data_IF_181168151412
#
_entry.id   IF_181168151412
#
_cell.length_a   1.000
_cell.length_b   1.000
_cell.length_c   1.000
_cell.angle_alpha   90.00
_cell.angle_beta   90.00
_cell.angle_gamma   90.00
#
_symmetry.space_group_name_H-M   'P 1'
#
loop_
_entity.id
_entity.type
_entity.pdbx_description
1 polymer ?
#
# COMPACT_ATOMS: atom_id res chain seq x y z
N UNK A 1 -2.49 6.50 2.41
CA UNK A 1 -2.32 5.26 1.93
C UNK A 1 -2.10 4.75 3.17
N UNK A 2 -2.43 3.65 3.40
CA UNK A 2 -1.62 3.06 5.16
C UNK A 2 -0.57 2.07 4.65
N UNK A 3 0.39 2.10 5.27
CA UNK A 3 1.78 1.28 4.99
C UNK A 3 2.14 1.54 3.65
N UNK A 4 2.60 2.86 3.24
CA UNK A 4 3.38 2.87 1.85
C UNK A 4 4.71 3.40 1.84
N UNK A 5 5.47 2.40 3.24
CA UNK A 5 6.86 2.24 2.23
C UNK A 5 6.76 0.62 2.22
N UNK A 6 5.75 -0.51 2.48
CA UNK A 6 6.24 -1.67 2.23
C UNK A 6 5.83 -1.85 1.20
N UNK A 7 6.33 -3.17 0.34
CA UNK A 7 6.59 -3.25 -0.36
C UNK A 7 5.24 -3.25 -1.88
N UNK A 8 3.91 -3.47 -1.26
CA UNK A 8 2.58 -2.71 -2.44
C UNK A 8 2.73 -1.39 -1.91
N UNK A 9 2.63 -0.85 -0.87
CA UNK A 9 2.27 0.72 -1.00
C UNK A 9 3.52 1.16 -1.58
N UNK A 10 5.20 0.62 -2.03
CA UNK A 10 5.70 1.26 -2.54
C UNK A 10 5.93 1.34 -4.05
N UNK A 11 5.02 0.68 -4.66
CA UNK A 11 4.30 0.50 -6.48
C UNK A 11 2.92 1.09 -6.00
N UNK A 12 2.21 1.63 -5.59
CA UNK A 12 1.14 1.80 -5.35
C UNK A 12 1.06 3.78 -5.13
N UNK A 13 2.28 3.81 -4.26
CA UNK A 13 2.13 5.35 -4.39
C UNK A 13 2.53 5.92 -5.64
N UNK A 14 4.09 5.00 -6.40
CA UNK A 14 4.39 5.97 -7.41
C UNK A 14 2.96 5.48 -9.04
N UNK A 15 2.63 4.24 -8.63
CA UNK A 15 1.37 4.76 -9.71
C UNK A 15 -0.04 5.59 -9.38
N UNK A 16 -0.22 5.26 -8.59
CA UNK A 16 -1.11 6.70 -7.80
C UNK A 16 -0.42 8.23 -8.58
N UNK A 17 0.72 8.66 -8.11
CA UNK A 17 1.15 9.76 -8.20
C UNK A 17 1.36 10.17 -9.37
N UNK A 18 2.11 8.77 -10.70
CA UNK A 18 2.37 9.00 -12.04
C UNK A 18 1.02 9.13 -12.64
N UNK A 19 0.45 8.18 -12.21
CA UNK A 19 -1.11 7.86 -13.43
C UNK A 19 -2.10 9.11 -13.28
N UNK A 20 -2.06 9.25 -11.71
CA UNK A 20 -3.56 9.97 -11.66
C UNK A 20 -3.11 11.46 -11.33
N UNK A 21 -3.83 12.28 -11.15
CA UNK A 21 -4.23 13.61 -10.59
C UNK A 21 -4.21 13.44 -8.89
N UNK A 22 -3.95 12.56 -8.73
CA UNK A 22 -4.71 12.30 -6.88
C UNK A 22 -3.65 13.42 -6.00
N UNK A 23 -3.59 13.66 -4.85
CA UNK A 23 -2.75 14.25 -3.60
C UNK A 23 -2.12 12.84 -2.79
N UNK A 24 -1.07 12.07 -3.20
CA UNK A 24 -0.61 11.01 -2.85
C UNK A 24 -0.39 11.37 -1.17
N UNK A 25 -1.27 10.95 -0.20
CA UNK A 25 -0.31 10.98 1.63
C UNK A 25 0.09 9.40 1.80
N UNK A 26 0.99 9.09 2.05
CA UNK A 26 1.43 8.31 2.89
C UNK A 26 1.84 7.86 3.99
N UNK A 27 1.42 6.55 4.88
CA UNK A 27 2.10 6.67 6.21
C UNK A 27 3.24 5.35 6.19
N UNK A 28 3.94 6.52 7.45
CA UNK A 28 5.22 5.84 7.81
C UNK A 28 5.15 6.54 8.91
N UNK A 29 6.00 5.77 10.29
CA UNK A 29 6.25 6.31 11.24
C UNK A 29 7.74 6.45 11.78
N UNK A 30 8.59 5.81 11.07
CA UNK A 30 10.05 5.37 11.02
C UNK A 30 10.50 6.63 10.01
N UNK A 31 11.98 7.53 10.45
CA UNK A 31 12.54 8.22 9.71
C UNK A 31 13.36 7.34 8.20
N UNK A 32 13.67 6.48 8.31
CA UNK A 32 13.96 5.89 7.08
C UNK A 32 12.60 5.53 6.11
N UNK A 33 11.47 5.07 6.75
CA UNK A 33 10.65 4.86 6.07
C UNK A 33 9.72 5.90 5.51
N UNK A 34 9.69 6.99 6.20
CA UNK A 34 9.20 8.19 5.76
C UNK A 34 9.99 8.53 4.69
N UNK A 35 11.36 8.97 4.68
CA UNK A 35 12.22 8.78 3.58
C UNK A 35 12.49 8.31 2.26
N UNK A 36 11.70 7.00 2.42
CA UNK A 36 11.17 6.21 1.42
C UNK A 36 10.27 6.18 0.54
N UNK A 37 9.01 6.48 1.67
CA UNK A 37 7.79 6.96 1.00
C UNK A 37 7.76 8.33 0.31
N UNK A 38 8.78 9.44 0.29
CA UNK A 38 8.67 10.02 -0.60
C UNK A 38 9.34 9.89 -1.32
N UNK A 39 10.56 9.11 -1.16
CA UNK A 39 11.34 8.58 -2.92
C UNK A 39 10.82 7.99 -3.50
N UNK A 40 9.44 7.41 -3.06
CA UNK A 40 8.36 6.75 -4.29
C UNK A 40 7.77 7.35 -4.63
N UNK A 41 7.35 9.15 -4.04
CA UNK A 41 6.72 9.79 -5.00
C UNK A 41 5.59 10.35 -3.98
N UNK A 42 5.17 10.05 -2.69
CA UNK A 42 4.05 10.99 -2.10
C UNK A 42 4.38 12.06 -2.10
N UNK A 43 2.93 12.69 -1.73
CA UNK A 43 3.15 14.16 -1.79
C UNK A 43 3.64 15.00 -0.07
N UNK A 44 3.03 13.45 0.46
CA UNK A 44 3.04 14.25 2.16
C UNK A 44 2.69 12.43 2.79
N UNK A 45 3.68 12.55 3.64
CA UNK A 45 3.78 11.05 4.76
C UNK A 45 3.39 11.86 6.23
N UNK A 46 2.17 11.23 6.68
CA UNK A 46 2.21 11.21 8.36
C UNK A 46 2.53 9.69 8.46
N UNK A 47 2.64 10.15 10.33
CA UNK A 47 3.28 8.99 11.04
C UNK A 47 2.05 8.38 11.73
N UNK A 48 1.73 7.27 11.37
CA UNK A 48 0.67 6.61 12.07
C UNK A 48 0.44 5.59 13.11
N UNK A 49 1.47 6.33 13.94
CA UNK A 49 1.77 5.56 15.39
C UNK A 49 0.89 6.65 16.10
N UNK A 50 0.54 8.03 15.58
CA UNK A 50 -0.07 8.89 16.24
C UNK A 50 -1.60 8.89 15.37
N UNK A 51 -2.52 9.66 16.20
CA UNK A 51 -3.86 9.95 15.51
C UNK A 51 -3.91 10.38 13.91
N UNK A 52 -4.35 9.62 12.81
CA UNK A 52 -4.51 9.91 11.70
C UNK A 52 -4.82 11.27 10.88
N UNK A 53 -5.83 11.83 12.05
CA UNK A 53 -6.46 13.05 12.07
C UNK A 53 -5.53 13.96 12.56
N UNK A 54 -4.70 13.45 13.05
CA UNK A 54 -3.77 14.49 13.36
C UNK A 54 -2.78 14.98 12.68
N UNK A 55 -2.43 13.97 11.66
CA UNK A 55 -1.13 13.85 11.02
C UNK A 55 -1.51 14.55 9.85
N UNK A 56 -3.63 14.51 9.44
CA UNK A 56 -4.25 15.24 8.19
C UNK A 56 -3.88 16.75 8.76
N UNK A 57 -4.41 16.82 9.72
CA UNK A 57 -4.74 17.99 10.04
C UNK A 57 -3.46 19.54 10.00
N UNK A 58 -2.50 18.82 10.33
CA UNK A 58 -1.26 19.35 10.15
C UNK A 58 -0.92 19.97 8.63
N UNK A 59 -1.71 18.95 7.78
CA UNK A 59 -1.45 19.33 6.24
C UNK A 59 -2.93 20.35 6.03
N UNK A 60 -3.57 20.82 6.73
CA UNK A 60 -4.65 22.00 6.62
C UNK A 60 -5.75 20.80 5.48
N UNK A 61 -5.62 19.04 6.13
CA UNK A 61 -6.47 18.52 5.13
C UNK A 61 -7.55 17.88 6.46
N UNK A 62 -9.24 17.72 6.16
CA UNK A 62 -10.17 17.47 7.32
C UNK A 62 -10.77 16.03 6.84
N UNK A 63 -10.72 15.59 5.40
CA UNK A 63 -11.14 14.76 5.14
C UNK A 63 -10.58 14.15 3.94
N UNK A 64 -10.25 12.58 3.53
CA UNK A 64 -9.88 12.30 2.40
C UNK A 64 -10.92 11.33 1.48
N UNK A 65 -10.66 11.26 0.21
CA UNK A 65 -12.07 10.53 -0.47
C UNK A 65 -11.40 8.95 -1.32
N UNK A 66 -10.28 8.59 -1.00
CA UNK A 66 -9.82 7.35 -1.02
C UNK A 66 -8.72 7.05 0.11
N UNK A 67 -9.08 5.60 0.50
CA UNK A 67 -8.16 5.18 1.19
C UNK A 67 -7.22 4.31 0.82
N UNK A 68 -6.10 3.08 0.86
CA UNK A 68 -5.97 2.16 1.00
C UNK A 68 -5.70 1.78 1.82
N UNK A 69 -5.93 0.85 2.47
CA UNK A 69 -4.86 0.01 3.91
C UNK A 69 -4.90 -1.18 2.96
N UNK A 70 -3.17 -1.03 3.64
CA UNK A 70 -2.41 -2.15 3.02
C UNK A 70 -2.20 -3.38 4.12
N UNK A 71 -1.89 -2.74 5.36
CA UNK A 71 -1.80 -3.96 6.32
C UNK A 71 -2.31 -2.98 7.56
N UNK A 72 -2.51 -4.14 8.88
CA UNK A 72 -3.07 -3.53 10.26
C UNK A 72 -4.45 -2.75 10.12
N UNK A 73 -5.20 -3.06 8.96
CA UNK A 73 -6.32 -2.60 8.76
C UNK A 73 -7.50 -2.69 10.24
N UNK A 74 -7.54 -3.51 10.69
CA UNK A 74 -8.11 -3.82 12.04
C UNK A 74 -8.11 -2.65 13.16
N UNK A 75 -6.60 -2.69 13.00
CA UNK A 75 -5.99 -0.93 13.69
C UNK A 75 -6.51 0.35 13.68
N UNK A 76 -6.70 0.56 12.07
CA UNK A 76 -6.79 1.78 12.00
C UNK A 76 -8.35 2.03 11.03
N UNK A 77 -9.20 0.94 11.32
CA UNK A 77 -10.18 0.94 10.33
C UNK A 77 -11.28 2.14 11.05
N UNK A 78 -11.38 2.30 12.34
CA UNK A 78 -12.41 3.13 13.29
C UNK A 78 -12.20 4.56 12.40
N UNK A 79 -10.67 4.80 12.54
CA UNK A 79 -9.78 6.10 11.95
C UNK A 79 -9.95 6.70 10.61
N UNK A 80 -10.21 5.24 9.71
CA UNK A 80 -10.40 5.17 7.87
C UNK A 80 -11.47 5.87 8.10
N UNK A 81 -12.73 5.38 8.54
CA UNK A 81 -13.94 5.34 8.64
C UNK A 81 -14.65 6.93 8.72
N UNK A 82 -13.62 7.30 9.98
CA UNK A 82 -13.69 8.99 10.23
C UNK A 82 -13.23 9.98 9.49
N UNK A 83 -12.20 9.88 8.46
CA UNK A 83 -11.81 10.48 7.78
C UNK A 83 -11.98 10.18 6.39
N UNK A 84 -12.60 9.42 5.87
CA UNK A 84 -12.84 9.14 4.46
C UNK A 84 -14.19 10.40 4.61
N UNK A 85 -14.18 11.08 4.04
CA UNK A 85 -15.49 12.09 2.79
C UNK A 85 -16.54 10.95 3.02
N UNK A 86 -18.10 11.53 2.16
CA UNK A 86 -19.14 11.22 2.70
C UNK A 86 -18.65 11.03 0.90
N UNK A 87 -19.21 9.41 0.80
CA UNK A 87 -19.24 8.94 -0.46
C UNK A 87 -17.52 8.28 -1.01
N UNK A 88 -16.95 8.65 -0.04
CA UNK A 88 -15.81 8.23 -0.21
C UNK A 88 -15.08 6.57 -0.41
N UNK A 89 -14.02 6.13 -0.72
CA UNK A 89 -13.51 4.37 -0.82
C UNK A 89 -12.90 4.21 -0.14
N UNK A 90 -12.67 2.87 0.82
CA UNK A 90 -11.98 1.97 1.24
C UNK A 90 -11.52 1.20 0.07
N UNK A 91 -10.15 0.94 -0.26
CA UNK A 91 -9.70 -0.35 -0.58
C UNK A 91 -9.07 -1.06 0.42
N UNK A 92 -9.22 -2.43 0.42
CA UNK A 92 -8.63 -3.04 1.64
C UNK A 92 -7.79 -4.80 1.01
N UNK A 93 -6.63 -4.99 1.23
CA UNK A 93 -5.92 -5.77 1.07
C UNK A 93 -5.34 -6.81 1.83
N UNK A 94 -5.19 -6.41 3.23
CA UNK A 94 -4.65 -7.35 3.87
C UNK A 94 -6.07 -8.59 4.59
N UNK A 95 -6.06 -9.00 5.92
CA UNK A 95 -7.07 -9.90 6.22
C UNK A 95 -7.56 -9.51 7.35
N UNK A 96 -8.40 -8.51 7.87
CA UNK A 96 -8.49 -7.81 9.25
C UNK A 96 -9.72 -8.73 9.79
N UNK A 97 -9.53 -9.43 11.20
CA UNK A 97 -10.53 -10.26 11.66
C UNK A 97 -11.73 -10.07 11.41
N UNK A 98 -12.28 -8.55 11.62
CA UNK A 98 -13.73 -8.29 11.93
C UNK A 98 -13.94 -7.13 10.86
N UNK A 99 -14.67 -6.57 10.43
CA UNK A 99 -15.36 -4.98 10.10
C UNK A 99 -16.40 -5.06 9.93
N UNK A 100 -17.06 -3.63 10.78
CA UNK A 100 -17.90 -2.95 10.68
C UNK A 100 -18.02 -2.62 9.66
N UNK A 101 -19.28 -3.28 8.93
CA UNK A 101 -19.88 -2.73 7.28
C UNK A 101 -20.96 -1.31 8.05
N UNK A 102 -21.46 -1.55 9.03
CA UNK A 102 -22.72 -0.48 9.26
C UNK A 102 -21.90 1.08 9.37
N UNK A 103 -20.36 1.09 10.00
CA UNK A 103 -20.08 2.21 10.23
C UNK A 103 -19.80 2.84 9.29
N UNK A 104 -19.76 2.68 7.54
CA UNK A 104 -19.78 2.85 6.31
C UNK A 104 -21.01 3.27 5.84
N UNK A 105 -22.32 3.10 6.42
CA UNK A 105 -23.43 3.17 6.19
C UNK A 105 -23.63 5.03 6.48
N UNK A 106 -23.53 5.39 7.25
CA UNK A 106 -23.52 6.71 7.71
C UNK A 106 -22.99 8.24 6.30
N UNK A 107 -22.16 7.52 5.83
CA UNK A 107 -21.59 8.09 5.17
C UNK A 107 -21.48 8.08 3.53
N UNK A 108 -22.49 7.01 3.62
CA UNK A 108 -22.56 6.08 2.00
C UNK A 108 -20.97 5.40 1.49
N UNK A 109 -20.17 5.29 2.43
CA UNK A 109 -18.62 4.51 2.10
C UNK A 109 -18.81 3.69 1.53
N UNK A 110 -18.03 2.97 0.05
CA UNK A 110 -17.71 2.09 -1.06
C UNK A 110 -16.72 1.25 -0.40
N UNK A 111 -16.56 0.13 0.20
CA UNK A 111 -15.15 -0.98 0.37
C UNK A 111 -14.90 -1.80 -0.80
N UNK A 112 -14.36 -1.42 -1.08
CA UNK A 112 -13.52 -2.42 -2.26
C UNK A 112 -12.54 -3.85 -2.00
N UNK A 113 -12.89 -4.87 -1.59
CA UNK A 113 -11.68 -6.25 -1.16
C UNK A 113 -10.58 -5.98 -3.12
N UNK A 114 -9.38 -6.19 -2.66
CA UNK A 114 -8.59 -6.26 -3.35
C UNK A 114 -7.98 -7.54 -3.09
N UNK A 115 -8.08 -8.39 -3.78
CA UNK A 115 -7.43 -9.90 -3.73
C UNK A 115 -6.87 -10.93 -5.09
N UNK A 116 -5.35 -10.75 -4.97
CA UNK A 116 -4.62 -11.32 -6.84
C UNK A 116 -4.94 -12.33 -6.97
N UNK A 117 -5.20 -13.17 -6.30
CA UNK A 117 -6.18 -14.90 -6.78
C UNK A 117 -7.11 -14.77 -7.13
N UNK A 118 -7.93 -13.89 -7.06
CA UNK A 118 -9.39 -13.86 -7.82
C UNK A 118 -9.66 -14.41 -8.88
N UNK A 119 -8.82 -13.39 -9.76
CA UNK A 119 -8.67 -14.01 -11.13
C UNK A 119 -8.49 -15.17 -11.69
N UNK A 120 -7.30 -15.90 -10.88
CA UNK A 120 -7.00 -17.03 -11.57
C UNK A 120 -7.62 -18.01 -11.00
N UNK A 121 -7.74 -18.08 -9.66
CA UNK A 121 -8.55 -18.99 -8.91
C UNK A 121 -9.76 -18.89 -9.56
N UNK A 122 -10.79 -18.38 -9.60
CA UNK A 122 -11.79 -18.83 -10.18
C UNK A 122 -12.09 -18.42 -12.02
N UNK A 123 -11.02 -18.06 -12.53
CA UNK A 123 -10.87 -18.24 -14.27
C UNK A 123 -11.87 -16.99 -14.54
N UNK A 124 -11.87 -16.17 -13.98
CA UNK A 124 -12.66 -14.98 -14.39
C UNK A 124 -12.58 -14.87 -15.58
N UNK A 125 -13.53 -14.26 -16.61
CA UNK A 125 -13.83 -14.15 -17.85
C UNK A 125 -12.47 -12.85 -18.12
N UNK A 126 -12.05 -11.67 -17.25
CA UNK A 126 -10.91 -10.89 -17.10
C UNK A 126 -9.89 -11.44 -17.10
N UNK A 127 -9.76 -12.51 -16.87
CA UNK A 127 -8.22 -13.08 -16.37
C UNK A 127 -6.98 -12.81 -16.51
N UNK A 128 -7.14 -11.64 -18.13
CA UNK A 128 -6.07 -11.65 -18.87
C UNK A 128 -5.13 -10.36 -18.46
N UNK A 129 -6.19 -9.58 -17.62
CA UNK A 129 -6.15 -8.08 -17.36
C UNK A 129 -5.02 -8.46 -16.36
N UNK A 130 -4.66 -9.32 -15.79
CA UNK A 130 -3.57 -9.00 -14.75
C UNK A 130 -2.20 -9.31 -15.72
N UNK A 131 -1.81 -10.20 -16.81
CA UNK A 131 -0.73 -10.17 -17.72
C UNK A 131 -0.83 -8.68 -18.26
N UNK A 132 -1.97 -8.53 -18.72
CA UNK A 132 -1.81 -7.07 -19.33
C UNK A 132 -1.37 -5.77 -18.27
N UNK A 133 -1.45 -5.82 -17.03
CA UNK A 133 -1.46 -4.81 -16.07
C UNK A 133 -0.12 -4.97 -15.48
N UNK A 134 0.66 -6.05 -15.67
CA UNK A 134 1.95 -6.59 -15.05
C UNK A 134 2.60 -6.37 -16.48
N UNK A 135 2.14 -6.89 -17.66
CA UNK A 135 3.62 -6.09 -18.29
C UNK A 135 3.36 -4.51 -18.64
N UNK A 136 2.52 -3.67 -18.45
CA UNK A 136 2.03 -2.16 -18.54
C UNK A 136 3.19 -1.25 -17.27
N UNK A 137 2.96 -2.19 -16.00
CA UNK A 137 4.02 -2.01 -14.95
C UNK A 137 5.35 -2.32 -15.37
N UNK A 138 5.83 -3.67 -16.11
CA UNK A 138 7.13 -3.56 -16.56
C UNK A 138 7.68 -2.59 -17.69
N UNK A 139 6.68 -2.18 -18.31
CA UNK A 139 7.02 -1.69 -19.44
C UNK A 139 7.04 0.05 -18.86
N UNK A 140 6.28 0.39 -18.08
CA UNK A 140 6.32 2.03 -16.98
C UNK A 140 8.17 1.72 -16.18
N UNK A 141 8.47 0.91 -16.19
CA UNK A 141 9.90 0.76 -15.27
C UNK A 141 10.68 0.73 -16.29
N UNK A 142 10.67 0.02 -17.09
CA UNK A 142 11.51 -0.07 -18.89
C UNK A 142 11.89 1.49 -19.07
N UNK A 143 11.18 2.34 -19.18
CA UNK A 143 10.93 3.44 -19.15
C UNK A 143 11.32 4.19 -18.61
N UNK A 144 11.20 4.28 -17.22
CA UNK A 144 11.86 5.22 -16.36
C UNK A 144 10.74 6.16 -15.74
N UNK A 145 9.71 5.85 -15.68
CA UNK A 145 8.73 6.04 -15.41
C UNK A 145 8.21 6.16 -13.93
N UNK A 146 8.14 4.74 -13.76
CA UNK A 146 8.34 3.88 -12.64
C UNK A 146 9.91 3.80 -11.98
N UNK A 147 10.32 3.55 -10.76
CA UNK A 147 11.37 2.56 -10.34
C UNK A 147 11.12 1.85 -9.37
N UNK A 148 12.21 1.01 -9.80
CA UNK A 148 11.60 -0.83 -8.83
C UNK A 148 11.80 -0.19 -7.76
N UNK A 149 11.02 -1.33 -6.84
CA UNK A 149 10.39 -1.36 -5.44
C UNK A 149 11.38 -1.85 -4.59
N UNK A 150 12.76 -2.25 -5.43
CA UNK A 150 13.30 -3.00 -4.72
C UNK A 150 14.38 -2.69 -3.57
N UNK A 151 13.60 -2.52 -2.19
CA UNK A 151 14.73 -2.11 -1.11
C UNK A 151 15.97 -2.87 -0.25
N UNK A 152 15.90 -4.54 -0.58
CA UNK A 152 16.93 -5.38 -0.04
C UNK A 152 17.61 -5.96 -1.02
N UNK A 153 18.46 -6.09 -1.11
CA UNK A 153 19.40 -7.92 -1.82
C UNK A 153 19.86 -8.92 -0.75
N UNK A 154 19.23 -9.87 -0.71
CA UNK A 154 20.00 -10.70 -0.06
C UNK A 154 20.78 -11.66 -0.18
N UNK A 155 21.22 -11.50 -1.72
CA UNK A 155 22.42 -12.48 -2.29
C UNK A 155 21.74 -13.96 -2.65
N UNK A 156 22.56 -15.03 -2.62
CA UNK A 156 21.92 -16.04 -2.97
C UNK A 156 20.76 -16.45 -2.50
N UNK A 157 19.69 -17.61 -3.15
CA UNK A 157 18.50 -18.39 -2.88
C UNK A 157 19.48 -19.66 -1.77
N UNK A 158 19.21 -19.61 -0.44
CA UNK A 158 20.06 -20.77 0.28
C UNK A 158 18.99 -20.29 1.39
N UNK A 159 19.09 -21.41 2.52
CA UNK A 159 18.65 -21.08 4.01
C UNK A 159 18.73 -20.75 4.68
N UNK A 160 20.10 -19.93 4.98
CA UNK A 160 20.34 -19.03 5.63
C UNK A 160 19.95 -17.94 5.38
N UNK A 161 20.12 -17.27 4.24
CA UNK A 161 19.49 -15.86 3.15
C UNK A 161 17.82 -15.94 3.36
N UNK A 162 17.52 -17.15 2.95
CA UNK A 162 15.72 -17.19 3.48
C UNK A 162 15.44 -16.68 4.81
N UNK A 163 16.31 -17.61 5.81
CA UNK A 163 15.80 -16.99 7.38
C UNK A 163 16.32 -15.72 7.41
N UNK A 164 17.14 -15.17 7.27
CA UNK A 164 17.44 -13.64 7.02
C UNK A 164 16.27 -12.52 6.32
N UNK A 165 15.56 -13.00 5.27
CA UNK A 165 14.64 -12.46 4.83
C UNK A 165 13.34 -12.26 5.15
N UNK A 166 13.21 -13.60 6.04
CA UNK A 166 12.01 -13.85 7.25
C UNK A 166 12.15 -13.30 8.03
N UNK A 167 13.04 -13.23 8.85
CA UNK A 167 13.29 -12.45 9.55
C UNK A 167 13.30 -11.43 9.68
N UNK A 168 13.21 -10.41 8.56
CA UNK A 168 12.96 -8.68 8.56
C UNK A 168 11.89 -8.67 8.03
N UNK A 169 11.15 -9.55 7.48
CA UNK A 169 9.80 -9.42 6.74
C UNK A 169 8.83 -9.33 8.20
N UNK A 170 8.85 -10.46 8.97
CA UNK A 170 8.20 -10.92 10.25
C UNK A 170 8.06 -9.63 11.64
N UNK A 171 10.01 -8.62 11.35
CA UNK A 171 9.99 -7.93 12.12
C UNK A 171 9.34 -6.59 11.93
N UNK A 172 8.37 -6.51 10.80
CA UNK A 172 7.56 -5.35 9.83
C UNK A 172 8.61 -4.37 9.60
N UNK A 173 9.73 -4.58 9.86
CA UNK A 173 10.61 -3.10 9.45
C UNK A 173 11.22 -3.33 8.18
N UNK A 174 10.93 -4.21 6.92
CA UNK A 174 10.78 -3.84 5.34
C UNK A 174 10.77 -2.88 5.02
N UNK A 175 11.40 -2.44 3.72
CA UNK A 175 10.79 -1.24 2.51
C UNK A 175 11.05 -1.93 1.80
N UNK A 176 10.00 -1.37 1.02
CA UNK A 176 10.22 -1.69 -0.66
C UNK A 176 9.89 -3.23 -0.41
N UNK A 177 10.56 -4.09 -1.59
CA UNK A 177 10.65 -5.64 -1.82
C UNK A 177 12.02 -6.03 -1.12
N UNK A 178 12.17 -7.72 -0.57
CA UNK A 178 13.16 -8.34 -0.55
C UNK A 178 13.69 -9.03 -1.77
N UNK A 179 14.74 -9.40 -2.58
CA UNK A 179 14.92 -9.88 -3.53
C UNK A 179 16.64 -10.89 -2.73
N UNK A 180 16.00 -11.95 -3.80
CA UNK A 180 17.23 -13.18 -3.71
C UNK A 180 17.55 -13.84 -4.79
N UNK A 181 18.59 -13.74 -5.46
CA UNK A 181 18.60 -14.89 -6.66
C UNK A 181 19.64 -15.32 -7.05
N UNK A 182 19.70 -16.29 -7.90
CA UNK A 182 20.64 -17.73 -7.93
C UNK A 182 20.13 -18.99 -7.17
N UNK A 183 21.02 -20.16 -7.23
CA UNK A 183 20.73 -21.45 -6.50
C UNK A 183 22.20 -21.54 -6.45
#
# INVERSE_FOLDING_TARGET
MIGAAGGVGSILVQLARKLTKLTVIGTASRPDTQDWAYAMGAHHVIDHSLPLAEGLARLGISEVQHVASLTHSDQHYAQIVELLAPQGQLGLIDDPGQVDVMALKRKALSLHWESMFTRPLYKTADMQRQHDLLNRVAELIDTGVLQTTLGEHFGRIDAANLRRAHALLESHRAKGKIVLEGW
#
